data_IF_518011144421
#
_entry.id   IF_518011144421
#
_cell.length_a   1.000
_cell.length_b   1.000
_cell.length_c   1.000
_cell.angle_alpha   90.00
_cell.angle_beta   90.00
_cell.angle_gamma   90.00
#
_symmetry.space_group_name_H-M   'P 1'
#
loop_
_entity.id
_entity.type
_entity.pdbx_description
1 polymer ?
#
# COMPACT_ATOMS: atom_id res chain seq x y z
N UNK A 1 35.16 38.62 -26.69
CA UNK A 1 33.79 37.72 -27.10
C UNK A 1 33.73 36.37 -26.64
N UNK A 2 35.52 35.92 -26.48
CA UNK A 2 35.70 34.44 -26.34
C UNK A 2 35.10 34.50 -24.79
N UNK A 3 35.11 35.33 -23.98
CA UNK A 3 34.53 35.08 -22.28
C UNK A 3 33.69 34.90 -22.10
N UNK A 4 32.78 35.81 -22.76
CA UNK A 4 31.30 35.20 -23.17
C UNK A 4 30.43 33.98 -22.98
N UNK A 5 30.95 33.46 -24.30
CA UNK A 5 30.63 32.14 -25.03
C UNK A 5 31.12 30.86 -23.65
N UNK A 6 32.11 30.94 -23.19
CA UNK A 6 32.64 30.24 -21.92
C UNK A 6 31.47 30.47 -21.02
N UNK A 7 31.26 31.64 -20.51
CA UNK A 7 30.36 31.85 -18.81
C UNK A 7 28.74 31.26 -19.63
N UNK A 8 28.34 31.44 -20.69
CA UNK A 8 27.13 30.84 -21.39
C UNK A 8 27.25 29.41 -21.56
N UNK A 9 27.99 29.14 -22.22
CA UNK A 9 28.07 27.38 -21.98
C UNK A 9 27.97 26.90 -20.80
N UNK A 10 28.84 27.34 -20.12
CA UNK A 10 29.28 26.31 -18.66
C UNK A 10 27.61 26.83 -18.05
N UNK A 11 27.10 27.94 -17.11
CA UNK A 11 26.12 28.08 -17.25
C UNK A 11 24.76 27.16 -17.64
N UNK A 12 24.53 27.53 -18.81
CA UNK A 12 23.72 26.09 -19.65
C UNK A 12 23.56 24.76 -19.25
N UNK A 13 25.23 24.39 -19.09
CA UNK A 13 25.38 22.73 -18.61
C UNK A 13 24.71 22.93 -17.12
N UNK A 14 25.18 23.59 -16.08
CA UNK A 14 24.72 23.48 -14.62
C UNK A 14 23.37 23.56 -14.68
N UNK A 15 22.75 24.42 -15.46
CA UNK A 15 21.26 24.28 -15.52
C UNK A 15 20.89 23.01 -15.90
N UNK A 16 21.13 22.46 -17.13
CA UNK A 16 20.57 21.26 -18.14
C UNK A 16 21.43 20.07 -16.34
N UNK A 17 21.94 20.14 -16.17
CA UNK A 17 22.45 18.96 -15.00
C UNK A 17 21.32 18.80 -13.56
N UNK A 18 21.04 20.23 -13.39
CA UNK A 18 20.09 20.80 -12.26
C UNK A 18 18.93 20.03 -12.44
N UNK A 19 18.36 20.45 -13.61
CA UNK A 19 17.03 19.80 -14.49
C UNK A 19 16.93 18.54 -14.60
N UNK A 20 18.08 17.74 -15.09
CA UNK A 20 17.94 16.07 -14.90
C UNK A 20 18.37 15.63 -13.90
N UNK A 21 19.10 16.39 -12.45
CA UNK A 21 19.05 15.57 -11.31
C UNK A 21 17.66 15.82 -10.43
N UNK A 22 17.32 16.72 -11.01
CA UNK A 22 15.71 17.28 -10.20
C UNK A 22 14.79 16.45 -10.67
N UNK A 23 14.24 15.81 -12.23
CA UNK A 23 13.67 14.96 -12.68
C UNK A 23 14.29 13.45 -12.47
N UNK A 24 15.21 13.24 -11.66
CA UNK A 24 15.55 11.82 -11.79
C UNK A 24 15.23 11.31 -10.54
N UNK A 25 15.04 12.57 -9.31
CA UNK A 25 14.28 12.21 -7.83
C UNK A 25 12.52 12.01 -7.81
N UNK A 26 12.20 11.97 -8.95
CA UNK A 26 10.73 12.11 -8.84
C UNK A 26 10.29 10.82 -9.76
N UNK A 27 11.20 9.64 -10.67
CA UNK A 27 10.70 9.02 -11.27
C UNK A 27 9.84 7.97 -10.45
N UNK A 28 8.85 8.01 -10.95
CA UNK A 28 7.56 6.77 -10.02
C UNK A 28 8.58 5.28 -11.16
N UNK A 29 9.25 4.63 -10.52
CA UNK A 29 9.61 2.92 -11.19
C UNK A 29 8.92 2.25 -10.93
N UNK A 30 8.17 1.69 -11.94
CA UNK A 30 6.51 0.96 -12.33
C UNK A 30 8.08 -0.48 -12.94
N UNK A 31 8.30 -1.26 -12.15
CA UNK A 31 9.00 -2.56 -12.23
C UNK A 31 7.61 -3.45 -12.18
N UNK A 32 8.01 -4.44 -13.40
CA UNK A 32 6.97 -5.65 -13.74
C UNK A 32 7.40 -6.84 -13.82
N UNK A 33 8.27 -7.44 -12.65
CA UNK A 33 9.07 -8.58 -13.04
C UNK A 33 7.97 -9.78 -12.40
N UNK A 34 7.91 -10.59 -13.25
CA UNK A 34 6.94 -11.87 -13.22
C UNK A 34 5.34 -11.63 -12.45
N UNK A 35 4.72 -10.74 -13.70
CA UNK A 35 3.21 -10.23 -13.63
C UNK A 35 3.08 -9.39 -12.59
N UNK A 36 3.72 -8.80 -11.71
CA UNK A 36 3.62 -7.95 -10.22
C UNK A 36 3.55 -6.66 -11.18
N UNK A 37 3.11 -5.85 -10.27
CA UNK A 37 3.30 -4.43 -10.35
C UNK A 37 4.33 -3.30 -8.98
N UNK A 38 5.20 -3.34 -9.29
CA UNK A 38 6.03 -2.65 -8.13
C UNK A 38 6.27 -0.89 -8.70
N UNK A 39 5.10 -0.33 -7.38
CA UNK A 39 5.63 1.55 -7.57
C UNK A 39 6.55 1.54 -6.61
N UNK A 40 7.44 1.88 -6.46
CA UNK A 40 8.79 2.66 -5.43
C UNK A 40 8.12 4.52 -5.30
N UNK A 41 8.32 4.69 -4.30
CA UNK A 41 8.03 6.09 -3.42
C UNK A 41 8.79 6.70 -2.22
N UNK A 42 8.95 7.93 -2.31
CA UNK A 42 9.27 8.56 -0.60
C UNK A 42 9.19 7.86 0.56
N UNK A 43 7.43 6.91 0.38
CA UNK A 43 7.34 6.60 2.17
C UNK A 43 7.54 5.15 2.05
N UNK A 44 7.88 4.26 0.64
CA UNK A 44 7.92 3.00 0.99
C UNK A 44 7.49 2.75 -0.23
N UNK A 45 6.64 1.56 -1.08
CA UNK A 45 6.80 0.78 -2.00
C UNK A 45 5.21 0.36 -2.23
N UNK A 46 4.35 -0.29 -3.40
CA UNK A 46 3.33 -0.85 -3.54
C UNK A 46 3.29 -1.70 -4.50
N UNK A 47 3.10 -2.89 -3.99
CA UNK A 47 3.09 -4.19 -5.00
C UNK A 47 1.58 -4.68 -5.07
N UNK A 48 1.73 -4.72 -6.28
CA UNK A 48 -0.02 -5.38 -6.80
C UNK A 48 0.58 -6.62 -7.59
N UNK A 49 -0.12 -8.02 -6.98
CA UNK A 49 0.29 -9.03 -7.50
C UNK A 49 -0.76 -10.31 -7.00
N UNK A 50 -1.27 -11.32 -7.88
CA UNK A 50 -2.19 -12.44 -7.55
C UNK A 50 -3.88 -12.04 -6.82
N UNK A 51 -4.03 -10.40 -7.35
CA UNK A 51 -5.02 -10.11 -7.04
C UNK A 51 -5.30 -9.40 -5.75
N UNK A 52 -4.22 -9.29 -5.22
CA UNK A 52 -3.98 -8.09 -3.69
C UNK A 52 -2.74 -6.81 -4.43
N UNK A 53 -2.89 -5.94 -3.20
CA UNK A 53 -2.41 -5.14 -3.63
C UNK A 53 -1.69 -4.78 -1.85
N UNK A 54 -0.31 -4.62 -2.20
CA UNK A 54 0.64 -5.02 -1.16
C UNK A 54 1.19 -3.03 -0.63
N UNK A 55 1.29 -2.84 0.37
CA UNK A 55 2.01 -1.69 0.96
C UNK A 55 3.42 -1.77 2.00
N UNK A 56 3.93 -1.64 1.73
CA UNK A 56 5.17 -1.60 2.32
C UNK A 56 6.02 0.08 3.01
N UNK A 57 6.25 0.39 4.35
CA UNK A 57 6.81 1.15 4.49
C UNK A 57 8.64 1.23 4.21
N UNK A 58 9.52 2.23 4.30
CA UNK A 58 11.21 2.11 4.05
C UNK A 58 11.52 1.29 4.62
N UNK A 59 11.11 0.76 5.76
CA UNK A 59 11.94 -0.48 6.22
C UNK A 59 11.65 -2.01 5.55
N UNK A 60 11.04 -2.01 4.41
CA UNK A 60 10.56 -2.67 4.01
C UNK A 60 9.46 -3.73 4.92
N UNK A 61 8.42 -2.96 5.71
CA UNK A 61 7.39 -3.72 6.36
C UNK A 61 6.16 -3.32 5.78
N UNK A 62 5.72 -5.08 5.92
CA UNK A 62 4.16 -4.65 5.53
C UNK A 62 3.26 -4.13 6.13
N UNK A 63 2.83 -2.61 5.81
CA UNK A 63 1.89 -1.85 6.82
C UNK A 63 -0.07 -1.85 6.32
N UNK A 64 -0.31 -2.62 5.11
CA UNK A 64 -0.87 -2.43 4.33
C UNK A 64 -1.63 -3.66 3.58
N UNK A 65 -2.44 -4.34 3.48
CA UNK A 65 -3.19 -5.72 2.46
C UNK A 65 -4.73 -5.14 1.95
N UNK A 66 -4.74 -5.10 0.34
CA UNK A 66 -6.27 -5.00 0.12
C UNK A 66 -6.18 -6.02 -0.95
N UNK A 67 -7.36 -7.24 -0.92
CA UNK A 67 -7.46 -8.48 -1.65
C UNK A 67 -7.83 -9.08 -1.25
N UNK A 68 -7.80 -10.25 -1.96
CA UNK A 68 -8.29 -11.83 -1.76
C UNK A 68 -8.28 -12.29 -0.95
N UNK A 69 -8.62 -12.65 0.35
CA UNK A 69 -8.06 -13.82 1.71
C UNK A 69 -7.92 -15.40 0.49
N UNK A 70 -7.51 -15.86 2.00
CA UNK A 70 -6.80 -17.46 1.65
C UNK A 70 -8.70 -18.07 1.38
N UNK A 71 -9.36 -17.69 1.41
CA UNK A 71 -10.93 -18.43 1.31
C UNK A 71 -11.72 -17.51 0.60
N UNK A 72 -11.23 -16.95 -0.41
CA UNK A 72 -11.28 -16.28 -1.96
C UNK A 72 -12.81 -15.27 -1.60
N UNK A 73 -12.73 -14.47 -0.38
CA UNK A 73 -13.52 -13.25 -0.03
C UNK A 73 -12.59 -12.00 -0.41
N UNK A 74 -12.80 -11.12 -0.18
CA UNK A 74 -12.11 -9.63 0.07
C UNK A 74 -11.88 -9.33 1.63
N UNK A 75 -10.60 -8.80 1.36
CA UNK A 75 -10.15 -8.51 3.07
C UNK A 75 -9.44 -7.31 2.91
N UNK A 76 -9.55 -6.70 3.68
CA UNK A 76 -8.21 -4.90 4.19
C UNK A 76 -7.69 -5.31 5.47
N UNK A 77 -6.45 -5.51 5.73
CA UNK A 77 -5.60 -5.69 6.97
C UNK A 77 -4.42 -4.41 7.21
N UNK A 78 -4.84 -4.19 8.00
CA UNK A 78 -3.80 -2.98 8.82
C UNK A 78 -3.12 -3.65 9.59
N UNK A 79 -1.53 -3.25 9.64
CA UNK A 79 -0.46 -3.84 10.25
C UNK A 79 -0.01 -2.88 11.14
N UNK A 80 1.09 -2.64 12.49
CA UNK A 80 1.49 -1.69 13.09
C UNK A 80 2.76 -2.02 12.81
N UNK A 81 3.94 -0.87 12.70
CA UNK A 81 5.48 -1.15 12.70
C UNK A 81 6.02 -1.82 12.81
N UNK A 82 5.64 -3.22 14.42
CA UNK A 82 6.02 -4.34 14.55
C UNK A 82 5.42 -5.62 13.28
N UNK A 83 4.71 -5.42 12.57
CA UNK A 83 4.20 -6.36 11.99
C UNK A 83 2.90 -7.15 12.24
N UNK A 84 2.44 -6.19 13.43
CA UNK A 84 1.04 -7.43 13.94
C UNK A 84 -0.23 -6.41 13.25
N UNK A 85 -1.14 -7.41 13.57
CA UNK A 85 -2.10 -7.24 12.21
C UNK A 85 -3.03 -6.39 13.28
N UNK A 86 -3.51 -5.25 13.31
CA UNK A 86 -4.20 -4.51 14.11
C UNK A 86 -5.54 -4.49 13.55
N UNK A 87 -5.95 -4.30 12.24
CA UNK A 87 -7.44 -3.92 11.88
C UNK A 87 -7.47 -5.28 10.59
N UNK A 88 -8.70 -5.92 10.84
CA UNK A 88 -9.15 -6.52 9.86
C UNK A 88 -10.50 -6.31 9.34
N UNK A 89 -10.69 -5.79 8.18
CA UNK A 89 -12.08 -5.99 7.67
C UNK A 89 -12.29 -7.38 6.51
N UNK A 90 -13.63 -8.00 6.36
CA UNK A 90 -13.36 -8.80 5.63
C UNK A 90 -14.72 -9.61 5.87
N UNK A 91 -14.90 -10.79 5.28
CA UNK A 91 -15.88 -11.66 5.47
C UNK A 91 -15.37 -12.72 7.03
N UNK A 92 -16.57 -12.83 7.47
CA UNK A 92 -16.52 -13.88 8.51
C UNK A 92 -16.39 -15.41 8.52
N UNK A 93 -15.96 -16.05 8.96
CA UNK A 93 -15.71 -17.57 8.75
C UNK A 93 -15.92 -18.06 10.14
N UNK A 94 -16.93 -18.69 10.38
CA UNK A 94 -17.11 -19.50 11.47
C UNK A 94 -18.88 -19.10 12.57
N UNK A 95 -18.91 -20.16 13.44
CA UNK A 95 -19.99 -19.79 14.04
C UNK A 95 -21.24 -19.28 13.66
N UNK A 96 -21.68 -20.43 12.22
CA UNK A 96 -23.23 -19.92 11.20
C UNK A 96 -23.51 -18.90 10.68
N UNK A 97 -22.56 -17.92 10.47
CA UNK A 97 -22.52 -16.31 10.09
C UNK A 97 -21.17 -16.39 9.10
N UNK A 98 -21.01 -17.41 8.86
CA UNK A 98 -19.87 -17.62 7.32
C UNK A 98 -20.54 -16.27 5.99
N UNK A 99 -19.89 -15.57 5.85
CA UNK A 99 -19.75 -15.09 4.94
C UNK A 99 -20.34 -13.34 5.10
N UNK A 100 -20.98 -13.21 6.42
CA UNK A 100 -21.46 -12.10 6.68
C UNK A 100 -19.49 -10.82 6.84
N UNK A 101 -19.67 -9.81 6.67
CA UNK A 101 -18.99 -8.31 7.19
C UNK A 101 -18.42 -9.26 8.25
N UNK A 102 -17.17 -8.56 8.58
CA UNK A 102 -16.87 -8.14 9.72
C UNK A 102 -15.87 -7.69 9.69
N UNK A 103 -15.48 -6.86 10.62
CA UNK A 103 -14.84 -5.34 10.99
C UNK A 103 -14.37 -5.96 13.08
N UNK A 104 -12.87 -6.46 12.58
CA UNK A 104 -11.60 -6.75 13.83
C UNK A 104 -10.89 -5.71 14.14
N UNK A 105 -10.37 -5.61 15.58
CA UNK A 105 -9.56 -4.38 15.77
C UNK A 105 -9.12 -5.04 16.89
N UNK A 106 -7.82 -5.05 17.06
CA UNK A 106 -6.68 -5.51 17.67
C UNK A 106 -5.88 -4.45 18.36
N UNK A 107 -5.41 -5.17 19.40
CA UNK A 107 -4.56 -4.42 20.68
C UNK A 107 -3.16 -4.39 19.59
N UNK A 108 -2.22 -3.20 20.52
CA UNK A 108 -0.46 -3.17 19.75
C UNK A 108 0.32 -4.31 19.14
N UNK A 109 -0.16 -5.53 19.88
CA UNK A 109 0.34 -6.95 20.14
C UNK A 109 -0.74 -7.65 19.06
N UNK A 110 -1.13 -7.63 18.54
CA UNK A 110 -2.25 -8.04 17.54
C UNK A 110 -3.05 -9.07 18.22
N UNK A 111 -3.31 -9.25 19.22
CA UNK A 111 -4.41 -9.68 20.33
C UNK A 111 -5.62 -9.24 19.57
N UNK A 112 -6.70 -10.00 20.20
CA UNK A 112 -7.87 -9.84 19.45
C UNK A 112 -8.38 -8.61 20.61
N UNK A 113 -8.73 -7.46 20.28
CA UNK A 113 -9.33 -6.32 21.47
C UNK A 113 -11.06 -6.17 21.18
N UNK A 114 -11.51 -6.04 19.66
CA UNK A 114 -12.88 -5.88 20.13
C UNK A 114 -13.39 -6.23 18.23
N UNK A 115 -14.85 -6.58 18.02
CA UNK A 115 -14.90 -6.73 16.85
C UNK A 115 -16.45 -6.31 16.30
N UNK A 116 -16.99 -6.61 15.36
CA UNK A 116 -18.83 -6.29 15.23
C UNK A 116 -18.77 -7.30 13.59
N UNK A 117 -20.11 -7.91 13.79
CA UNK A 117 -20.46 -8.63 12.50
C UNK A 117 -21.79 -8.00 12.07
N UNK A 118 -21.72 -8.16 10.77
CA UNK A 118 -22.44 -7.98 10.35
C UNK A 118 -23.76 -8.64 9.94
N UNK A 119 -24.87 -8.41 10.83
CA UNK A 119 -26.30 -9.38 10.69
C UNK A 119 -27.09 -8.42 9.86
N UNK A 120 -28.02 -9.78 9.24
CA UNK A 120 -29.48 -9.08 8.63
C UNK A 120 -30.25 -8.95 9.59
N UNK A 121 -30.91 -7.79 10.18
CA UNK A 121 -32.05 -7.60 10.74
C UNK A 121 -33.22 -7.77 10.11
N UNK A 122 -34.09 -8.85 10.25
CA UNK A 122 -35.40 -9.29 9.78
C UNK A 122 -36.45 -8.38 9.48
N UNK A 123 -36.28 -6.71 10.27
CA UNK A 123 -36.80 -5.95 10.13
C UNK A 123 -36.68 -4.69 8.70
N UNK A 124 -35.83 -5.67 8.24
CA UNK A 124 -35.91 -4.46 6.89
C UNK A 124 -36.96 -4.87 5.09
N UNK A 125 -37.33 -6.48 5.69
CA UNK A 125 -37.90 -6.83 4.60
C UNK A 125 -39.34 -7.10 4.66
N UNK A 126 -40.12 -5.82 5.37
CA UNK A 126 -41.45 -5.57 5.42
C UNK A 126 -42.20 -4.95 4.36
#
# INVERSE_FOLDING_TARGET
MKHYFIGFFTSTCIFISLFFYYNSKNKLNIISPNNNIVIDGELGKTIIEGGQIKFYNNDNQQVALIGNSKNLSGEIILFNKSGHKIVNIGAHFGDGMSGNGILNINNQNGEYGWSVIGKVSSEHYN
#
